data_IF_092518790404
#
_entry.id   IF_092518790404
#
_cell.length_a   1.000
_cell.length_b   1.000
_cell.length_c   1.000
_cell.angle_alpha   90.00
_cell.angle_beta   90.00
_cell.angle_gamma   90.00
#
_symmetry.space_group_name_H-M   'P 1'
#
loop_
_entity.id
_entity.type
_entity.pdbx_description
1 polymer ?
#
# COMPACT_ATOMS: atom_id res chain seq x y z
N UNK A 1 -5.22 -11.63 -5.26
CA UNK A 1 -6.00 -10.69 -3.78
C UNK A 1 -6.00 -11.20 -2.44
N UNK A 2 -5.40 -9.63 -1.62
CA UNK A 2 -4.91 -10.58 -0.05
C UNK A 2 -5.89 -10.29 0.70
N UNK A 3 -6.25 -10.94 2.52
CA UNK A 3 -7.33 -10.59 2.91
C UNK A 3 -7.06 -9.98 4.28
N UNK A 4 -5.69 -9.70 4.23
CA UNK A 4 -4.93 -8.55 5.42
C UNK A 4 -5.08 -7.16 5.42
N UNK A 5 -4.50 -6.09 6.14
CA UNK A 5 -4.67 -5.00 5.88
C UNK A 5 -3.68 -4.53 6.59
N UNK A 6 -3.53 -3.59 6.18
CA UNK A 6 -2.09 -2.63 6.83
C UNK A 6 -1.77 -2.67 8.19
N UNK A 7 -1.28 -2.40 8.71
CA UNK A 7 -0.84 -2.48 10.21
C UNK A 7 -0.53 -1.09 10.74
N UNK A 8 -0.20 0.13 9.67
CA UNK A 8 -0.05 1.32 9.65
C UNK A 8 -1.15 2.36 10.69
N UNK A 9 -2.74 1.67 10.34
CA UNK A 9 -3.72 2.15 10.86
C UNK A 9 -4.68 1.28 11.78
N UNK A 10 -5.48 1.75 12.33
CA UNK A 10 -6.49 0.74 13.41
C UNK A 10 -7.52 0.26 12.29
N UNK A 11 -7.51 -0.70 12.13
CA UNK A 11 -9.14 -2.12 11.07
C UNK A 11 -9.83 -2.10 12.32
N UNK A 12 -10.04 -1.52 13.82
CA UNK A 12 -11.58 -1.80 14.54
C UNK A 12 -12.28 -0.98 14.17
N UNK A 13 -13.53 -1.68 14.31
CA UNK A 13 -15.09 -0.91 14.47
C UNK A 13 -14.70 0.15 13.30
N UNK A 14 -14.40 -0.08 12.18
CA UNK A 14 -14.70 0.54 10.90
C UNK A 14 -15.97 0.82 10.83
N UNK A 15 -16.22 2.06 10.07
CA UNK A 15 -17.39 2.77 9.79
C UNK A 15 -17.67 3.51 8.42
N UNK A 16 -18.18 2.77 7.73
CA UNK A 16 -17.95 3.03 6.27
C UNK A 16 -19.32 3.68 5.86
N UNK A 17 -18.71 4.69 5.48
CA UNK A 17 -20.55 5.70 4.60
C UNK A 17 -19.94 6.05 3.19
N UNK A 18 -21.59 6.22 2.55
CA UNK A 18 -21.02 6.82 1.25
C UNK A 18 -21.09 7.98 1.17
N UNK A 19 -20.84 8.58 0.23
CA UNK A 19 -20.88 10.20 -0.43
C UNK A 19 -21.22 9.99 -1.72
N UNK A 20 -22.47 10.37 -1.93
CA UNK A 20 -23.06 9.91 -3.40
C UNK A 20 -22.72 11.70 -4.37
N UNK A 21 -22.87 11.15 -5.54
CA UNK A 21 -22.41 12.18 -6.64
C UNK A 21 -21.46 13.48 -5.81
N UNK A 22 -20.30 12.45 -5.77
CA UNK A 22 -19.04 13.94 -5.30
C UNK A 22 -18.62 15.07 -6.10
N UNK A 23 -19.30 16.48 -5.17
CA UNK A 23 -19.02 17.96 -5.67
C UNK A 23 -17.42 17.99 -5.88
N UNK A 24 -16.39 17.63 -6.17
CA UNK A 24 -14.93 17.88 -6.13
C UNK A 24 -14.58 18.75 -4.87
N UNK A 25 -15.31 18.63 -3.49
CA UNK A 25 -14.92 19.79 -2.53
C UNK A 25 -14.20 18.67 -1.76
N UNK A 26 -13.96 19.60 -0.71
CA UNK A 26 -13.54 19.16 0.87
C UNK A 26 -14.32 18.10 1.24
N UNK A 27 -13.89 17.23 1.88
CA UNK A 27 -15.00 16.09 2.85
C UNK A 27 -14.73 15.93 4.21
N UNK A 28 -15.74 16.50 5.26
CA UNK A 28 -15.57 16.33 6.01
C UNK A 28 -15.73 14.78 6.84
N UNK A 29 -15.02 14.27 7.21
CA UNK A 29 -14.74 12.72 7.26
C UNK A 29 -14.78 12.83 8.92
N UNK A 30 -14.57 13.56 9.98
CA UNK A 30 -14.62 13.79 11.43
C UNK A 30 -15.21 15.44 11.85
N UNK A 31 -15.93 15.98 12.01
CA UNK A 31 -15.99 17.16 12.82
C UNK A 31 -15.72 17.50 13.97
N UNK A 32 -15.59 16.25 15.07
CA UNK A 32 -15.08 16.31 16.28
C UNK A 32 -13.52 16.68 16.11
N UNK A 33 -13.13 15.45 15.48
CA UNK A 33 -11.65 15.43 15.47
C UNK A 33 -10.97 16.55 14.47
N UNK A 34 -11.91 16.97 13.55
CA UNK A 34 -11.53 18.14 12.18
C UNK A 34 -10.99 17.10 11.12
N UNK A 35 -11.12 15.99 10.91
CA UNK A 35 -10.48 15.10 9.93
C UNK A 35 -11.22 15.71 8.64
N UNK A 36 -10.21 16.32 7.79
CA UNK A 36 -10.85 16.63 6.83
C UNK A 36 -10.11 15.73 5.12
N UNK A 37 -10.41 15.59 4.35
CA UNK A 37 -9.93 15.02 3.13
C UNK A 37 -10.41 15.92 2.05
N UNK A 38 -9.00 16.09 1.74
CA UNK A 38 -8.67 17.92 1.02
C UNK A 38 -8.64 17.44 -0.81
N UNK A 39 -9.48 18.00 -1.53
CA UNK A 39 -8.32 17.62 -3.21
C UNK A 39 -7.04 18.66 -3.47
N UNK A 40 -6.98 19.91 -2.41
CA UNK A 40 -5.53 20.27 -1.79
C UNK A 40 -4.62 19.58 -1.60
N UNK A 41 -4.48 18.24 -0.75
CA UNK A 41 -3.90 17.93 -0.16
C UNK A 41 -3.81 15.87 -0.79
N UNK A 42 -4.94 15.77 -1.15
CA UNK A 42 -5.07 14.68 -2.18
C UNK A 42 -5.28 15.21 -3.79
N UNK A 43 -4.71 15.28 -4.74
CA UNK A 43 -4.90 15.80 -6.17
C UNK A 43 -6.08 15.16 -6.78
N UNK A 44 -5.38 13.54 -6.46
CA UNK A 44 -6.26 12.82 -7.63
C UNK A 44 -7.96 12.37 -7.23
N UNK A 45 -8.40 13.17 -6.04
CA UNK A 45 -9.71 13.33 -5.38
C UNK A 45 -10.62 13.88 -6.17
N UNK A 46 -10.22 15.20 -7.00
CA UNK A 46 -10.99 16.05 -7.89
C UNK A 46 -11.21 14.86 -9.28
N UNK A 47 -10.58 14.25 -9.55
CA UNK A 47 -10.52 13.13 -10.49
C UNK A 47 -12.57 12.49 -10.43
N UNK A 48 -12.62 12.37 -9.29
CA UNK A 48 -13.71 11.36 -8.89
C UNK A 48 -14.64 12.48 -8.32
N UNK A 49 -15.16 13.27 -8.92
CA UNK A 49 -15.94 14.22 -9.12
C UNK A 49 -17.42 13.50 -10.08
N UNK A 50 -18.74 13.68 -9.68
CA UNK A 50 -19.70 12.74 -10.09
C UNK A 50 -19.64 11.40 -9.48
N UNK A 51 -18.90 11.06 -9.13
CA UNK A 51 -19.13 9.23 -8.68
C UNK A 51 -19.09 9.32 -7.01
N UNK A 52 -19.70 8.39 -7.03
CA UNK A 52 -19.84 7.70 -4.97
C UNK A 52 -19.20 7.07 -4.90
N UNK A 53 -18.59 7.93 -3.86
CA UNK A 53 -16.84 7.72 -2.92
C UNK A 53 -17.65 6.86 -1.59
N UNK A 54 -16.81 6.08 -1.36
CA UNK A 54 -16.88 5.17 -0.19
C UNK A 54 -15.81 5.59 1.15
N UNK A 55 -16.00 6.35 2.31
CA UNK A 55 -15.07 6.53 3.18
C UNK A 55 -15.21 6.14 4.70
N UNK A 56 -14.75 6.20 5.30
CA UNK A 56 -14.58 6.09 6.87
C UNK A 56 -14.62 7.35 7.50
N UNK A 57 -14.77 7.65 8.76
CA UNK A 57 -14.40 8.74 9.63
C UNK A 57 -13.07 9.41 9.89
N UNK A 58 -12.52 8.65 9.14
CA UNK A 58 -10.44 9.15 9.67
C UNK A 58 -9.99 8.21 10.34
N UNK A 59 -10.51 7.71 11.39
CA UNK A 59 -9.84 7.11 12.54
C UNK A 59 -9.10 5.90 12.51
N UNK A 60 -9.87 5.09 11.32
CA UNK A 60 -9.25 3.62 11.14
C UNK A 60 -9.27 3.69 9.15
N UNK A 61 -8.32 2.28 9.28
CA UNK A 61 -8.37 2.11 7.43
C UNK A 61 -10.05 2.02 7.16
N UNK A 62 -9.87 1.86 5.84
CA UNK A 62 -11.19 1.75 4.88
C UNK A 62 -10.87 0.00 4.75
N UNK A 63 -10.23 -0.83 4.30
CA UNK A 63 -9.91 -1.78 4.17
C UNK A 63 -10.67 -2.22 2.34
N UNK A 64 -10.62 -1.23 1.73
CA UNK A 64 -10.40 -1.26 0.57
C UNK A 64 -9.29 -2.36 -0.13
N UNK A 65 -8.57 -1.73 0.63
CA UNK A 65 -6.99 -2.61 0.01
C UNK A 65 -7.07 -3.64 0.89
N UNK A 66 -6.85 -5.21 0.59
CA UNK A 66 -7.25 -5.44 -0.79
C UNK A 66 -9.54 -6.04 -0.58
N UNK A 67 -9.90 -5.93 0.23
CA UNK A 67 -11.49 -6.76 0.23
C UNK A 67 -12.21 -6.23 -1.08
N UNK A 68 -11.61 -4.99 -1.71
CA UNK A 68 -12.39 -4.95 -2.87
C UNK A 68 -11.73 -5.82 -3.89
N UNK A 69 -10.79 -6.03 -4.23
CA UNK A 69 -10.77 -7.28 -4.91
C UNK A 69 -11.07 -8.32 -4.50
N UNK A 70 -11.44 -8.65 -3.27
CA UNK A 70 -11.99 -10.12 -3.29
C UNK A 70 -13.43 -9.90 -3.81
N UNK A 71 -14.06 -8.82 -3.12
CA UNK A 71 -15.15 -8.70 -3.95
C UNK A 71 -15.64 -8.88 -5.29
N UNK A 72 -14.25 -8.33 -5.87
CA UNK A 72 -14.46 -8.01 -7.79
C UNK A 72 -14.41 -9.33 -8.16
N UNK A 73 -13.67 -10.30 -7.51
CA UNK A 73 -13.66 -12.05 -7.56
C UNK A 73 -14.97 -12.37 -7.44
N UNK A 74 -15.51 -12.30 -6.26
CA UNK A 74 -16.77 -13.29 -6.34
C UNK A 74 -18.12 -12.39 -7.08
N UNK A 75 -18.10 -11.49 -7.03
CA UNK A 75 -18.82 -11.11 -7.85
C UNK A 75 -18.76 -11.64 -9.17
N UNK A 76 -17.24 -11.60 -9.66
CA UNK A 76 -17.37 -11.97 -11.22
C UNK A 76 -17.73 -13.50 -11.37
N UNK A 77 -17.22 -14.10 -10.07
CA UNK A 77 -17.67 -15.35 -10.23
C UNK A 77 -18.79 -15.59 -10.01
N UNK A 78 -20.05 -15.19 -9.23
CA UNK A 78 -21.03 -15.31 -8.76
C UNK A 78 -21.90 -14.99 -10.18
N UNK A 79 -21.48 -14.20 -11.05
CA UNK A 79 -21.75 -13.60 -12.64
C UNK A 79 -22.02 -14.92 -13.14
N UNK A 80 -20.66 -15.46 -13.84
CA UNK A 80 -20.53 -16.40 -14.59
C UNK A 80 -21.29 -17.69 -13.97
N UNK A 81 -21.75 -17.84 -13.08
CA UNK A 81 -22.32 -18.94 -12.61
C UNK A 81 -23.88 -18.85 -12.61
N UNK A 82 -24.27 -17.36 -12.70
CA UNK A 82 -25.84 -17.07 -13.03
C UNK A 82 -25.88 -17.24 -15.01
N UNK A 83 -24.74 -16.94 -15.35
CA UNK A 83 -24.41 -16.41 -17.21
C UNK A 83 -23.65 -18.09 -17.43
N UNK A 84 -24.76 -19.26 -17.46
CA UNK A 84 -24.04 -20.33 -18.52
C UNK A 84 -23.14 -20.23 -19.99
N UNK A 85 -24.36 -19.33 -20.51
CA UNK A 85 -23.87 -18.69 -22.53
C UNK A 85 -22.73 -18.22 -22.31
N UNK A 86 -21.98 -17.55 -21.18
CA UNK A 86 -20.63 -16.96 -21.22
C UNK A 86 -19.63 -18.48 -20.92
N UNK A 87 -18.48 -18.67 -22.56
CA UNK A 87 -18.22 -19.45 -22.45
C UNK A 87 -16.66 -18.88 -21.50
N UNK A 88 -15.99 -20.05 -20.75
CA UNK A 88 -15.15 -19.71 -19.89
C UNK A 88 -14.05 -20.93 -19.83
N UNK A 89 -13.05 -21.12 -19.33
CA UNK A 89 -12.08 -21.93 -18.54
C UNK A 89 -12.40 -22.92 -17.11
N UNK A 90 -11.52 -23.36 -16.76
CA UNK A 90 -11.91 -23.99 -15.47
C UNK A 90 -10.77 -22.43 -14.48
N UNK A 91 -11.84 -21.99 -13.49
CA UNK A 91 -11.49 -20.49 -12.84
C UNK A 91 -10.94 -21.33 -11.68
N UNK A 92 -10.26 -20.64 -11.00
CA UNK A 92 -9.45 -21.00 -9.66
C UNK A 92 -9.58 -19.62 -8.92
N UNK A 93 -9.94 -19.77 -7.36
CA UNK A 93 -10.13 -18.38 -6.39
C UNK A 93 -8.99 -18.79 -5.47
N UNK A 94 -8.01 -18.33 -5.11
CA UNK A 94 -6.67 -17.84 -4.31
C UNK A 94 -7.18 -16.69 -3.31
N UNK A 95 -7.02 -16.82 -2.24
CA UNK A 95 -6.66 -15.69 -1.42
C UNK A 95 -5.49 -15.58 -0.55
N UNK A 96 -4.68 -14.79 -0.08
CA UNK A 96 -3.73 -14.84 0.87
C UNK A 96 -3.74 -14.03 2.08
N UNK A 97 -2.82 -14.47 2.88
CA UNK A 97 -3.10 -13.38 4.46
C UNK A 97 -1.29 -13.00 4.17
N UNK A 98 -1.25 -11.85 4.66
CA UNK A 98 0.38 -11.42 5.01
C UNK A 98 1.17 -10.78 3.52
N UNK A 99 -0.08 -10.27 3.02
CA UNK A 99 0.11 -9.74 1.62
C UNK A 99 1.62 -8.08 2.54
N UNK A 100 0.65 -7.25 3.19
CA UNK A 100 1.50 -5.85 3.52
C UNK A 100 2.38 -6.10 4.64
N UNK A 101 2.76 -7.50 4.29
CA UNK A 101 4.29 -7.73 5.47
C UNK A 101 5.26 -8.36 4.22
N UNK A 102 4.91 -8.63 3.09
CA UNK A 102 5.80 -9.04 2.23
C UNK A 102 5.73 -10.34 2.06
N UNK A 103 4.59 -11.35 2.49
CA UNK A 103 5.00 -12.73 3.18
C UNK A 103 3.71 -13.51 2.68
N UNK A 104 2.60 -12.87 1.83
CA UNK A 104 1.19 -13.62 1.24
C UNK A 104 1.95 -14.75 0.18
N UNK A 105 2.94 -15.17 -0.38
CA UNK A 105 2.92 -15.91 -0.97
C UNK A 105 4.07 -17.31 -0.85
N UNK A 106 4.91 -16.73 0.59
CA UNK A 106 5.43 -17.36 0.87
C UNK A 106 5.01 -18.97 0.99
N UNK A 107 3.61 -19.41 1.41
CA UNK A 107 3.01 -20.71 1.75
C UNK A 107 1.86 -20.99 0.32
N UNK A 108 2.09 -20.20 -0.30
CA UNK A 108 1.74 -20.48 -1.76
C UNK A 108 1.81 -20.92 -2.43
N UNK A 109 0.52 -22.76 -2.86
CA UNK A 109 1.07 -23.94 -3.50
C UNK A 109 1.05 -23.62 -4.55
N UNK A 110 1.55 -23.41 -5.34
CA UNK A 110 1.63 -22.44 -7.26
C UNK A 110 1.28 -23.92 -7.82
N UNK A 111 1.72 -25.04 -7.60
CA UNK A 111 1.41 -26.72 -8.31
C UNK A 111 -0.28 -27.02 -7.38
N UNK A 112 -0.09 -27.06 -6.40
CA UNK A 112 -1.78 -27.25 -6.19
C UNK A 112 -2.97 -26.34 -6.78
N UNK A 113 -2.71 -25.13 -6.68
CA UNK A 113 -3.32 -24.36 -7.47
C UNK A 113 -3.69 -24.36 -9.39
N UNK A 114 -2.54 -24.68 -9.46
CA UNK A 114 -2.67 -25.07 -11.14
C UNK A 114 -3.51 -24.58 -11.93
N UNK A 115 -2.66 -23.21 -12.08
CA UNK A 115 -3.55 -22.30 -13.12
C UNK A 115 -2.80 -21.96 -13.76
N UNK A 116 -2.67 -22.04 -15.29
CA UNK A 116 -2.01 -21.70 -16.28
C UNK A 116 -1.03 -20.33 -16.30
N UNK A 117 -2.59 -19.13 -15.65
CA UNK A 117 -1.88 -17.89 -15.36
C UNK A 117 -2.73 -17.46 -14.36
N UNK A 118 -2.90 -16.19 -14.20
CA UNK A 118 -3.60 -15.60 -12.94
C UNK A 118 -3.62 -14.01 -13.47
N UNK A 119 -4.76 -13.72 -12.81
CA UNK A 119 -4.93 -11.90 -12.10
C UNK A 119 -4.93 -11.95 -10.88
N UNK A 120 -4.09 -10.59 -10.22
CA UNK A 120 -4.12 -10.62 -8.93
C UNK A 120 -5.05 -9.13 -8.99
N UNK A 121 -6.12 -8.92 -8.21
CA UNK A 121 -7.36 -8.17 -8.24
C UNK A 121 -6.63 -7.01 -7.06
N UNK A 122 -5.93 -6.45 -7.56
CA UNK A 122 -4.89 -5.76 -6.48
C UNK A 122 -4.37 -4.40 -7.09
N UNK A 123 -4.81 -3.75 -7.63
CA UNK A 123 -4.66 -2.53 -8.69
C UNK A 123 -5.61 -1.24 -7.85
N UNK A 124 -4.72 -0.41 -8.68
CA UNK A 124 -4.68 1.18 -8.83
C UNK A 124 -6.14 1.52 -9.36
N UNK A 125 -6.51 1.99 -10.57
CA UNK A 125 -7.17 3.44 -10.96
C UNK A 125 -8.33 1.73 -12.15
N UNK A 126 -9.37 2.19 -12.27
CA UNK A 126 -10.52 0.97 -12.98
C UNK A 126 -10.28 1.31 -14.87
N UNK A 127 -9.89 0.03 -15.28
CA UNK A 127 -9.38 -0.27 -15.97
C UNK A 127 -7.84 -0.90 -16.16
N UNK A 128 -6.94 -0.32 -15.22
CA UNK A 128 -5.62 -0.08 -15.51
C UNK A 128 -5.23 -1.86 -15.53
N UNK A 129 -4.45 -2.08 -16.41
CA UNK A 129 -3.63 -3.21 -16.22
C UNK A 129 -2.19 -3.36 -16.30
N UNK A 130 -1.70 -3.92 -15.44
CA UNK A 130 -0.12 -3.98 -15.30
C UNK A 130 0.26 -5.28 -15.62
N UNK A 131 1.48 -5.16 -15.97
CA UNK A 131 1.57 -6.76 -16.72
C UNK A 131 3.42 -6.58 -16.28
N UNK A 132 4.15 -5.90 -15.68
CA UNK A 132 5.50 -5.44 -15.44
C UNK A 132 5.64 -5.79 -13.95
N UNK A 133 6.58 -6.10 -13.41
CA UNK A 133 7.11 -6.61 -12.24
C UNK A 133 8.29 -5.68 -12.00
N UNK A 134 9.19 -4.94 -10.89
CA UNK A 134 10.39 -5.18 -10.56
C UNK A 134 10.69 -5.67 -9.75
N UNK A 135 12.38 -5.71 -9.53
CA UNK A 135 13.05 -7.05 -8.37
C UNK A 135 13.40 -5.85 -7.36
N UNK A 136 13.58 -5.97 -6.35
CA UNK A 136 13.76 -5.42 -4.60
C UNK A 136 14.30 -6.09 -3.92
N UNK A 137 15.21 -5.52 -3.30
CA UNK A 137 16.13 -5.90 -2.03
C UNK A 137 16.12 -4.81 -1.05
N UNK A 138 15.98 -5.48 0.26
CA UNK A 138 16.16 -4.65 1.57
C UNK A 138 17.47 -4.79 2.41
N UNK A 139 18.43 -3.77 2.24
CA UNK A 139 19.67 -3.76 3.38
C UNK A 139 19.59 -2.88 4.19
N UNK A 140 20.03 -4.18 5.20
CA UNK A 140 20.56 -3.24 6.88
C UNK A 140 21.63 -3.32 6.94
N UNK A 141 21.82 -1.87 7.56
CA UNK A 141 22.92 -1.20 8.08
C UNK A 141 23.13 -0.85 9.14
N UNK A 142 23.90 -1.40 10.13
CA UNK A 142 23.99 -1.35 11.40
C UNK A 142 25.36 -0.13 11.40
N UNK A 143 25.05 0.89 12.40
CA UNK A 143 26.11 1.63 12.62
C UNK A 143 26.36 1.36 14.01
N UNK A 144 27.57 1.17 14.54
CA UNK A 144 28.16 1.01 15.90
C UNK A 144 28.68 2.66 16.67
N UNK A 145 28.03 3.21 17.77
CA UNK A 145 28.74 4.36 18.50
C UNK A 145 29.16 4.17 19.41
N UNK A 146 30.07 4.92 20.30
CA UNK A 146 30.14 5.36 21.31
C UNK A 146 29.35 6.59 21.99
N UNK A 147 28.65 5.72 23.02
CA UNK A 147 28.07 7.14 23.89
C UNK A 147 28.80 7.15 25.17
N UNK A 148 28.58 8.69 25.23
CA UNK A 148 29.64 9.15 26.72
C UNK A 148 28.58 10.05 27.29
N UNK A 149 28.67 10.59 28.45
CA UNK A 149 27.77 11.30 28.67
C UNK A 149 28.51 12.45 28.25
N UNK A 150 27.38 13.74 28.05
CA UNK A 150 28.05 14.83 27.39
C UNK A 150 28.48 16.07 27.61
N UNK A 151 28.67 15.77 29.31
CA UNK A 151 29.96 17.10 29.66
C UNK A 151 31.30 16.04 29.62
N UNK A 152 31.99 15.15 28.87
CA UNK A 152 32.74 14.35 29.18
C UNK A 152 32.73 13.47 27.35
N UNK A 153 32.35 14.27 26.85
CA UNK A 153 32.12 13.33 25.17
C UNK A 153 33.04 14.20 24.05
N UNK A 154 33.92 14.89 24.35
CA UNK A 154 34.32 15.45 23.69
C UNK A 154 35.58 14.71 22.96
N UNK A 155 36.05 14.65 21.91
CA UNK A 155 37.04 13.62 21.25
C UNK A 155 36.86 12.08 21.81
N UNK A 156 35.58 11.15 22.63
CA UNK A 156 35.47 10.33 22.70
C UNK A 156 33.91 9.72 22.27
N UNK A 157 32.89 10.55 22.25
CA UNK A 157 31.89 10.04 21.98
C UNK A 157 31.98 9.78 20.02
N UNK A 158 31.58 8.50 20.01
CA UNK A 158 30.54 8.36 18.50
C UNK A 158 29.44 8.37 18.09
N UNK A 159 28.77 9.24 17.87
CA UNK A 159 27.28 9.35 17.37
C UNK A 159 26.71 8.26 16.59
N UNK A 160 26.22 7.39 17.27
CA UNK A 160 25.61 6.24 15.73
C UNK A 160 24.26 7.25 14.33
N UNK A 161 23.75 8.10 14.78
CA UNK A 161 22.83 8.39 14.20
C UNK A 161 23.38 9.38 12.94
N UNK A 162 24.64 10.36 13.57
CA UNK A 162 25.30 11.20 12.80
C UNK A 162 25.95 10.31 11.39
N UNK A 163 26.68 8.97 11.97
CA UNK A 163 27.21 8.14 10.91
C UNK A 163 26.03 7.31 10.30
N UNK A 164 24.87 7.31 10.39
CA UNK A 164 23.50 6.51 9.51
C UNK A 164 23.39 8.36 8.78
N UNK A 165 23.39 9.70 9.15
CA UNK A 165 23.02 11.03 8.32
C UNK A 165 24.38 10.99 7.38
N UNK A 166 25.32 10.82 7.33
CA UNK A 166 26.49 10.91 6.72
C UNK A 166 26.64 9.46 5.54
N UNK A 167 26.07 8.44 6.49
CA UNK A 167 25.89 7.55 4.78
C UNK A 167 24.54 7.75 4.12
N UNK A 168 23.91 8.34 4.58
CA UNK A 168 22.50 8.78 3.67
C UNK A 168 22.92 9.87 2.87
N UNK A 169 23.30 10.71 3.27
CA UNK A 169 24.01 12.27 2.35
C UNK A 169 25.40 11.75 1.16
N UNK A 170 25.67 10.50 1.89
CA UNK A 170 26.63 9.79 0.46
C UNK A 170 26.02 8.45 -0.87
N UNK A 171 24.68 8.69 -0.41
CA UNK A 171 23.91 7.69 -1.44
C UNK A 171 23.17 9.12 -2.61
N UNK A 172 22.94 8.44 -3.63
CA UNK A 172 22.56 9.24 -4.88
C UNK A 172 21.71 9.93 -4.65
N UNK A 173 21.50 11.67 -4.39
CA UNK A 173 20.71 12.10 -4.11
C UNK A 173 19.11 11.88 -5.74
N UNK A 174 19.65 11.85 -6.77
CA UNK A 174 18.65 11.70 -7.74
C UNK A 174 18.27 10.06 -8.12
N UNK A 175 18.78 9.26 -6.74
CA UNK A 175 17.98 7.92 -7.02
C UNK A 175 17.04 7.39 -5.97
N UNK A 176 16.60 8.81 -5.23
CA UNK A 176 15.56 9.14 -4.47
C UNK A 176 14.08 8.76 -5.10
N UNK A 177 13.06 8.12 -4.22
CA UNK A 177 12.06 7.83 -4.90
C UNK A 177 11.16 8.92 -5.77
N UNK A 178 11.26 10.18 -4.51
CA UNK A 178 10.61 11.47 -5.19
C UNK A 178 11.34 11.96 -5.86
N UNK A 179 12.88 11.42 -6.70
CA UNK A 179 13.51 12.00 -7.53
C UNK A 179 13.42 10.97 -9.17
N UNK A 180 12.77 9.59 -9.29
CA UNK A 180 12.76 9.24 -10.20
C UNK A 180 11.28 8.55 -10.69
N UNK A 181 11.29 8.17 -11.92
CA UNK A 181 9.81 7.96 -12.39
C UNK A 181 10.24 6.61 -13.40
N UNK A 182 9.12 6.22 -14.25
CA UNK A 182 9.05 4.79 -14.91
C UNK A 182 9.36 3.95 -14.29
N UNK A 183 10.59 3.70 -15.86
CA UNK A 183 11.57 2.05 -15.07
C UNK A 183 12.66 2.53 -14.53
N UNK A 184 13.10 3.87 -13.84
CA UNK A 184 14.12 4.21 -13.35
C UNK A 184 14.26 3.47 -11.72
N UNK A 185 15.47 3.19 -11.51
CA UNK A 185 16.05 2.30 -10.26
C UNK A 185 16.01 3.34 -9.25
N UNK A 186 15.50 3.15 -7.92
CA UNK A 186 15.52 4.15 -6.65
C UNK A 186 16.55 3.16 -5.61
N UNK A 187 16.87 4.35 -4.65
CA UNK A 187 17.04 3.39 -2.97
C UNK A 187 16.36 4.48 -2.14
N UNK A 188 15.49 3.52 -1.74
CA UNK A 188 14.54 4.33 -0.63
C UNK A 188 15.28 3.99 0.77
N UNK A 189 15.03 4.99 1.94
CA UNK A 189 15.56 5.52 3.10
C UNK A 189 14.37 5.12 3.98
N UNK A 190 13.57 3.52 4.23
CA UNK A 190 12.72 3.26 4.41
C UNK A 190 12.68 3.36 6.33
N UNK A 191 13.35 3.06 6.93
CA UNK A 191 13.43 3.14 8.46
C UNK A 191 14.82 3.38 9.22
N UNK A 192 14.64 4.17 10.15
CA UNK A 192 16.04 4.30 11.25
C UNK A 192 15.17 4.23 12.52
N UNK A 193 16.18 3.50 13.00
CA UNK A 193 15.53 2.55 14.32
C UNK A 193 17.27 2.59 15.61
#
# INVERSE_FOLDING_TARGET
SHMDTSCAESGKNIRPRIIKDYDGKDIVLNEERKIVMSPRDFSNLAQYQGQDLIVTDGTTLLGGDDKAGIAEILTAAEYLLAHPEIPHGPIRVGFTPDEEIGQGTDHFDVEKFGADFAYTMDGGECGELEYENFNAAEGIVDFHGVSIHPGSAKGKMINSLRLAMEFEALMPSDQRPECTEGREGFIHLDALQ
#
